data_IF_330441856985
#
_entry.id   IF_330441856985
#
_cell.length_a   1.000
_cell.length_b   1.000
_cell.length_c   1.000
_cell.angle_alpha   90.00
_cell.angle_beta   90.00
_cell.angle_gamma   90.00
#
_symmetry.space_group_name_H-M   'P 1'
#
loop_
_entity.id
_entity.type
_entity.pdbx_description
1 polymer ?
#
# COMPACT_ATOMS: atom_id res chain seq x y z
N UNK A 1 12.72 13.51 5.69
CA UNK A 1 12.04 12.71 4.39
C UNK A 1 10.80 12.40 5.81
N UNK A 2 9.72 12.11 5.48
CA UNK A 2 8.40 11.80 6.39
C UNK A 2 8.54 10.09 6.63
N UNK A 3 7.66 9.28 7.76
CA UNK A 3 7.57 8.41 7.79
C UNK A 3 7.04 7.52 6.25
N UNK A 4 5.81 8.06 6.04
CA UNK A 4 5.55 7.16 5.16
C UNK A 4 6.69 7.86 3.70
N UNK A 5 7.52 9.11 3.03
CA UNK A 5 7.99 8.77 2.27
C UNK A 5 9.19 7.74 2.16
N UNK A 6 9.76 7.87 3.57
CA UNK A 6 10.86 6.57 3.93
C UNK A 6 10.40 5.03 3.55
N UNK A 7 9.02 4.77 4.27
CA UNK A 7 8.38 3.40 3.42
C UNK A 7 8.02 3.16 2.19
N UNK A 8 8.01 4.15 1.54
CA UNK A 8 7.10 4.22 0.28
C UNK A 8 8.86 3.46 -0.42
N UNK A 9 9.60 4.31 -0.21
CA UNK A 9 10.90 4.19 -0.84
C UNK A 9 11.67 2.82 -0.62
N UNK A 10 11.49 2.55 0.98
CA UNK A 10 11.89 1.05 1.13
C UNK A 10 11.31 0.29 0.65
N UNK A 11 9.87 0.10 0.12
CA UNK A 11 8.90 -0.40 -0.45
C UNK A 11 9.54 -0.75 -2.52
N UNK A 12 9.81 0.43 -2.79
CA UNK A 12 10.17 0.14 -4.18
C UNK A 12 11.65 -0.26 -4.40
N UNK A 13 12.47 -0.11 -3.39
CA UNK A 13 13.82 -0.75 -3.17
C UNK A 13 13.73 -2.02 -2.82
N UNK A 14 13.24 -2.20 -2.26
CA UNK A 14 13.33 -3.69 -1.39
C UNK A 14 14.09 -3.33 -0.02
N UNK A 15 13.81 -2.62 0.87
CA UNK A 15 14.83 -2.53 1.59
C UNK A 15 13.93 -2.71 2.80
N UNK A 16 14.81 -4.04 3.36
CA UNK A 16 14.24 -5.13 4.04
C UNK A 16 14.24 -4.06 5.81
N UNK A 17 15.87 -3.78 5.86
CA UNK A 17 15.89 -3.31 7.22
C UNK A 17 15.42 -2.02 7.28
N UNK A 18 15.20 -1.06 6.60
CA UNK A 18 14.34 0.40 6.82
C UNK A 18 12.70 -0.23 6.94
N UNK A 19 12.42 -0.99 5.96
CA UNK A 19 10.54 -1.59 6.64
C UNK A 19 10.33 -2.51 7.95
N UNK A 20 11.67 -3.19 8.77
CA UNK A 20 11.80 -3.49 9.79
C UNK A 20 11.52 -2.25 10.94
N UNK A 21 12.50 -1.08 11.07
CA UNK A 21 12.59 0.04 11.24
C UNK A 21 11.15 0.56 11.19
N UNK A 22 10.78 0.86 10.39
CA UNK A 22 9.23 1.82 9.96
C UNK A 22 7.84 0.87 10.15
N UNK A 23 7.64 -0.10 10.01
CA UNK A 23 6.55 -0.76 10.30
C UNK A 23 6.73 -1.38 12.01
N UNK A 24 5.52 -1.35 12.52
CA UNK A 24 5.27 -1.46 14.05
C UNK A 24 5.24 -2.68 14.61
N UNK A 25 5.57 -3.28 15.49
CA UNK A 25 5.56 -4.90 15.75
C UNK A 25 3.84 -5.11 16.16
N UNK A 26 3.36 -4.38 16.38
CA UNK A 26 1.77 -4.53 16.12
C UNK A 26 1.11 -4.23 15.22
N UNK A 27 1.79 -3.67 13.74
CA UNK A 27 1.17 -3.86 12.74
C UNK A 27 -0.09 -4.06 11.97
N UNK A 28 -0.99 -3.97 11.66
CA UNK A 28 -1.97 -4.75 11.11
C UNK A 28 -2.52 -3.99 9.83
N UNK A 29 -2.26 -5.01 8.49
CA UNK A 29 -2.42 -4.81 7.14
C UNK A 29 -3.85 -4.76 6.98
N UNK A 30 -5.15 -4.37 6.35
CA UNK A 30 -6.55 -4.76 6.35
C UNK A 30 -6.47 -4.67 4.74
N UNK A 31 -6.36 -5.46 4.08
CA UNK A 31 -6.65 -5.50 2.21
C UNK A 31 -8.52 -4.96 1.92
N UNK A 32 -8.50 -4.91 0.93
CA UNK A 32 -9.13 -4.43 0.27
C UNK A 32 -10.02 -6.13 0.03
N UNK A 33 -9.23 -7.12 0.70
CA UNK A 33 -10.12 -8.60 0.61
C UNK A 33 -10.72 -8.76 1.74
N UNK A 34 -12.56 -8.95 2.16
CA UNK A 34 -12.60 -8.65 2.99
C UNK A 34 -12.47 -10.29 3.92
N UNK A 35 -12.24 -10.42 5.12
CA UNK A 35 -11.63 -11.63 6.10
C UNK A 35 -10.38 -11.41 6.43
N UNK A 36 -9.62 -10.86 5.60
CA UNK A 36 -8.13 -10.77 5.58
C UNK A 36 -7.21 -9.70 6.30
N UNK A 37 -6.21 -10.44 7.26
CA UNK A 37 -5.65 -9.48 8.25
C UNK A 37 -4.18 -9.75 8.45
N UNK A 38 -3.49 -9.45 7.98
CA UNK A 38 -2.08 -9.56 8.55
C UNK A 38 -1.15 -8.42 9.05
N UNK A 39 -0.04 -9.57 9.64
CA UNK A 39 0.70 -8.88 10.73
C UNK A 39 1.75 -8.23 9.79
N UNK A 40 3.23 -7.65 11.03
CA UNK A 40 4.19 -7.13 10.69
C UNK A 40 4.58 -7.98 9.18
N UNK A 41 5.11 -9.27 9.98
CA UNK A 41 5.96 -9.96 8.72
C UNK A 41 5.65 -10.11 8.24
N UNK A 42 4.31 -10.41 7.72
CA UNK A 42 3.54 -10.78 6.76
C UNK A 42 3.54 -9.57 5.36
N UNK A 43 3.59 -8.31 5.99
CA UNK A 43 3.91 -7.07 5.08
C UNK A 43 4.84 -7.09 4.57
N UNK A 44 6.09 -7.37 5.67
CA UNK A 44 7.45 -6.76 5.19
C UNK A 44 7.64 -7.70 4.24
N UNK A 45 7.11 -9.63 4.36
CA UNK A 45 7.72 -10.59 3.57
C UNK A 45 7.14 -10.16 1.85
N UNK A 46 5.84 -8.98 2.09
CA UNK A 46 4.82 -9.13 0.78
C UNK A 46 5.77 -7.95 0.05
N UNK A 47 6.19 -7.18 0.86
CA UNK A 47 7.00 -5.93 0.33
C UNK A 47 8.66 -6.12 -0.11
N UNK A 48 8.80 -7.46 -0.13
CA UNK A 48 10.36 -7.81 -0.60
C UNK A 48 9.72 -8.54 -1.79
N UNK A 49 8.34 -9.17 -1.54
CA UNK A 49 8.61 -10.18 -3.14
C UNK A 49 8.72 -9.59 -4.32
N UNK A 50 8.54 -10.34 -5.34
CA UNK A 50 8.32 -9.73 -6.69
C UNK A 50 7.00 -9.89 -6.94
N UNK A 51 5.69 -10.15 -6.51
CA UNK A 51 4.56 -10.52 -6.56
C UNK A 51 3.79 -9.45 -7.07
N UNK A 52 4.31 -8.09 -7.03
CA UNK A 52 3.60 -7.06 -7.69
C UNK A 52 4.78 -5.93 -7.90
N UNK A 53 4.02 -4.58 -8.77
CA UNK A 53 4.82 -3.76 -8.85
C UNK A 53 4.18 -2.29 -8.70
N UNK A 54 4.34 -1.40 -7.98
CA UNK A 54 3.33 0.16 -7.75
C UNK A 54 4.12 1.04 -8.75
N UNK A 55 3.03 1.36 -9.74
CA UNK A 55 3.34 2.69 -10.57
C UNK A 55 2.76 3.70 -10.64
N UNK A 56 3.77 4.86 -10.47
CA UNK A 56 2.83 6.50 -10.16
C UNK A 56 2.69 6.42 -8.61
N UNK A 57 3.34 6.60 -7.75
CA UNK A 57 2.98 6.57 -6.53
C UNK A 57 3.17 7.22 -6.29
N UNK A 58 2.52 7.92 -5.59
CA UNK A 58 1.96 9.41 -4.85
C UNK A 58 1.57 9.38 -3.49
N UNK A 59 1.71 10.26 -2.52
CA UNK A 59 1.17 10.87 -1.57
C UNK A 59 0.26 11.36 -1.59
N UNK A 60 -1.24 11.66 -0.91
CA UNK A 60 -2.07 12.58 -1.32
C UNK A 60 -2.44 13.08 0.29
N UNK A 61 -1.68 12.75 1.00
CA UNK A 61 -1.92 13.69 2.47
C UNK A 61 -1.14 13.06 3.04
N UNK A 62 -0.48 13.67 4.27
CA UNK A 62 -0.10 13.46 5.66
C UNK A 62 0.19 14.05 6.77
N UNK A 63 0.25 13.50 7.86
CA UNK A 63 0.81 14.37 8.72
C UNK A 63 1.32 13.32 9.99
N UNK A 64 1.00 13.70 11.37
CA UNK A 64 2.35 12.46 11.94
C UNK A 64 1.59 11.62 12.58
N UNK A 65 0.18 11.50 12.58
CA UNK A 65 -0.81 10.60 12.65
C UNK A 65 -0.98 9.34 11.40
N UNK A 66 -1.35 10.29 10.35
CA UNK A 66 -2.33 9.66 8.99
C UNK A 66 -1.17 10.17 8.00
N UNK A 67 -1.35 9.24 6.89
CA UNK A 67 -0.52 8.88 5.52
C UNK A 67 -1.47 8.33 4.63
N UNK A 68 -1.80 9.01 3.75
CA UNK A 68 -2.52 8.50 2.23
C UNK A 68 -2.03 8.42 0.98
N UNK A 69 -1.92 7.25 0.56
CA UNK A 69 -1.06 6.73 -0.83
C UNK A 69 -1.53 6.41 -2.16
N UNK A 70 -1.64 7.07 -2.61
CA UNK A 70 -2.51 5.90 -4.36
C UNK A 70 -1.01 6.13 -5.03
N UNK A 71 -1.11 4.29 -5.39
CA UNK A 71 -0.56 3.81 -6.27
C UNK A 71 -1.45 2.88 -7.84
N UNK A 72 -0.73 2.82 -8.59
CA UNK A 72 -1.32 1.65 -9.56
C UNK A 72 -0.51 0.45 -9.36
N UNK A 73 -1.09 -0.28 -9.20
CA UNK A 73 -0.79 -2.03 -9.00
C UNK A 73 -0.97 -2.90 -10.10
N UNK A 74 0.45 -3.64 -10.86
CA UNK A 74 0.31 -4.77 -11.34
C UNK A 74 0.72 -5.87 -10.87
N UNK A 75 -0.02 -6.83 -10.77
CA UNK A 75 0.62 -8.14 -10.54
C UNK A 75 1.69 -9.52 -11.39
N UNK A 76 2.35 -9.64 -10.82
CA UNK A 76 3.86 -10.46 -11.71
C UNK A 76 2.93 -11.93 -12.33
N UNK A 77 1.39 -12.34 -11.39
CA UNK A 77 0.95 -13.45 -12.37
C UNK A 77 -0.27 -13.25 -13.18
N UNK A 78 -0.55 -11.97 -14.33
CA UNK A 78 -0.97 -11.53 -14.88
C UNK A 78 -2.61 -11.20 -14.52
N UNK A 79 -2.69 -11.33 -12.80
CA UNK A 79 -3.92 -10.87 -12.86
C UNK A 79 -4.20 -8.97 -13.00
N UNK A 80 -5.55 -8.90 -12.86
CA UNK A 80 -5.95 -7.57 -13.77
C UNK A 80 -5.55 -6.41 -12.74
N UNK A 81 -4.69 -5.15 -13.16
CA UNK A 81 -3.92 -4.68 -12.42
C UNK A 81 -5.06 -3.66 -11.61
N UNK A 82 -4.54 -2.83 -10.38
CA UNK A 82 -5.91 -1.89 -9.73
C UNK A 82 -5.03 -0.72 -9.48
N UNK A 83 -6.56 0.39 -9.32
CA UNK A 83 -5.90 1.48 -8.70
C UNK A 83 -6.34 1.63 -7.29
N UNK A 84 -5.24 1.46 -6.12
CA UNK A 84 -5.27 1.35 -4.66
C UNK A 84 -4.62 2.25 -4.27
N UNK A 85 -6.01 2.48 -3.02
CA UNK A 85 -5.04 4.17 -2.16
C UNK A 85 -5.29 3.19 -0.85
N UNK A 86 -4.61 3.70 -0.16
CA UNK A 86 -3.90 2.93 0.76
C UNK A 86 -3.73 4.65 2.29
N UNK A 87 -4.59 4.07 3.22
CA UNK A 87 -4.68 4.68 4.71
C UNK A 87 -3.83 4.28 5.57
N UNK A 88 -2.64 4.77 5.99
CA UNK A 88 -1.63 4.34 6.74
C UNK A 88 -1.92 5.25 8.23
N UNK A 89 -2.02 4.29 9.38
CA UNK A 89 -2.23 5.34 10.93
C UNK A 89 -0.76 4.75 11.19
N UNK A 90 -0.22 6.47 11.92
CA UNK A 90 1.17 6.42 12.40
C UNK A 90 1.36 6.71 13.65
N UNK A 91 2.36 5.47 14.43
CA UNK A 91 2.04 5.79 15.82
C UNK A 91 3.18 5.69 16.56
N UNK A 92 4.12 6.26 17.18
CA UNK A 92 5.32 6.35 17.49
C UNK A 92 6.47 6.57 16.47
N UNK A 93 6.53 6.96 15.17
CA UNK A 93 7.29 7.71 14.42
C UNK A 93 7.37 5.80 13.17
N UNK A 94 6.13 5.11 13.58
CA UNK A 94 5.79 3.93 13.02
C UNK A 94 4.75 3.78 12.14
N UNK A 95 5.10 3.14 11.33
CA UNK A 95 3.32 2.26 10.62
C UNK A 95 2.49 1.80 11.02
N UNK A 96 1.56 1.86 12.21
CA UNK A 96 1.17 1.15 12.94
C UNK A 96 -0.27 0.32 12.32
N UNK A 97 -0.81 0.71 10.67
CA UNK A 97 -1.96 -0.04 9.95
C UNK A 97 -1.78 0.87 8.87
N UNK A 98 -2.34 -0.49 7.93
CA UNK A 98 -2.63 0.34 6.61
C UNK A 98 -4.09 -0.49 6.16
N UNK A 99 -4.83 0.38 5.86
CA UNK A 99 -6.29 -0.44 5.29
C UNK A 99 -5.86 0.67 3.60
N UNK A 100 -6.87 -0.58 2.27
CA UNK A 100 -6.98 -0.37 1.08
C UNK A 100 -8.23 -0.76 0.82
N UNK A 101 -8.01 0.28 -0.47
CA UNK A 101 -9.58 0.14 -1.20
C UNK A 101 -8.90 0.13 -2.70
N UNK A 102 -9.57 -0.72 -3.06
CA UNK A 102 -8.85 -0.72 -4.66
C UNK A 102 -10.15 -1.18 -6.00
N UNK A 103 -9.65 -0.61 -7.54
CA UNK A 103 -10.62 -0.77 -8.05
C UNK A 103 -9.79 -1.25 -8.89
N UNK A 104 -10.28 -2.29 -9.91
CA UNK A 104 -10.00 -3.48 -10.73
C UNK A 104 -9.51 -2.33 -12.26
N UNK A 105 -8.47 -2.65 -13.10
CA UNK A 105 -7.86 -1.53 -14.18
C UNK A 105 -8.38 -2.13 -15.14
N UNK A 106 -9.81 -2.81 -15.49
CA UNK A 106 -9.92 -3.12 -16.72
C UNK A 106 -10.86 -2.55 -17.79
N UNK A 107 -10.96 -3.40 -19.04
CA UNK A 107 -11.39 -2.86 -20.32
C UNK A 107 -12.95 -2.50 -19.98
N UNK A 108 -13.77 -3.29 -19.28
CA UNK A 108 -15.07 -3.35 -18.85
C UNK A 108 -15.73 -2.47 -17.89
N UNK A 109 -14.75 -1.26 -17.08
CA UNK A 109 -15.04 -0.85 -16.24
C UNK A 109 -15.43 0.58 -16.39
N UNK A 110 -16.15 1.43 -15.98
CA UNK A 110 -16.97 2.80 -16.66
C UNK A 110 -16.79 3.39 -15.66
N UNK A 111 -16.69 4.80 -15.34
CA UNK A 111 -17.04 5.87 -14.51
C UNK A 111 -18.63 5.80 -14.84
N UNK A 112 -19.44 6.19 -13.36
CA UNK A 112 -20.80 6.21 -13.53
C UNK A 112 -20.70 8.16 -14.05
N UNK A 113 -21.55 7.97 -15.11
CA UNK A 113 -21.78 9.46 -15.64
C UNK A 113 -20.85 9.81 -16.53
N UNK A 114 -20.03 9.09 -17.12
CA UNK A 114 -19.06 9.27 -17.73
C UNK A 114 -19.15 8.85 -19.21
N UNK A 115 -20.04 7.28 -19.58
CA UNK A 115 -20.64 7.26 -20.34
C UNK A 115 -22.12 7.72 -21.50
N UNK A 116 -21.82 7.72 -22.54
CA UNK A 116 -22.83 8.52 -23.33
C UNK A 116 -23.90 7.51 -23.64
#
# INVERSE_FOLDING_TARGET
MSVIERFLKAVENKDEDTLNELVHDDYKFIPHIKGVEFGKRDMVSICMSDSFTRNESRIVYENDEIAIDHAFVTFANGSTPEAVISVHRISEGKIMSTETGATPLDDGYSLVGSEE
#
